data_IF_585166242506
#
_entry.id   IF_585166242506
#
_cell.length_a   1.000
_cell.length_b   1.000
_cell.length_c   1.000
_cell.angle_alpha   90.00
_cell.angle_beta   90.00
_cell.angle_gamma   90.00
#
_symmetry.space_group_name_H-M   'P 1'
#
loop_
_entity.id
_entity.type
_entity.pdbx_description
1 polymer ?
#
# COMPACT_ATOMS: atom_id res chain seq x y z
N UNK A 1 -10.09 14.24 -3.38
CA UNK A 1 -8.47 14.16 -3.12
C UNK A 1 -7.96 15.08 -3.34
N UNK A 2 -8.44 16.10 -4.00
CA UNK A 2 -7.59 17.14 -4.23
C UNK A 2 -7.80 18.17 -3.23
N UNK A 3 -9.16 18.84 -2.62
CA UNK A 3 -9.63 18.96 -1.35
C UNK A 3 -9.05 18.41 -0.23
N UNK A 4 -8.70 17.50 0.04
CA UNK A 4 -8.24 17.13 1.30
C UNK A 4 -6.63 17.17 1.23
N UNK A 5 -6.10 17.09 -0.10
CA UNK A 5 -4.48 17.76 0.18
C UNK A 5 -4.40 19.64 0.66
N UNK A 6 -5.53 19.77 -0.23
CA UNK A 6 -5.36 21.57 0.03
C UNK A 6 -5.97 21.61 1.55
N UNK A 7 -6.66 20.94 2.21
CA UNK A 7 -6.82 21.05 3.61
C UNK A 7 -5.83 20.81 4.44
N UNK A 8 -4.68 19.70 4.23
CA UNK A 8 -3.89 19.78 4.81
C UNK A 8 -3.04 20.71 4.59
N UNK A 9 -2.45 20.93 3.65
CA UNK A 9 -1.80 21.91 3.13
C UNK A 9 -2.21 23.52 3.67
N UNK A 10 -3.53 23.72 3.83
CA UNK A 10 -3.30 24.69 4.95
C UNK A 10 -3.51 24.87 6.48
N UNK A 11 -3.99 23.72 7.07
CA UNK A 11 -3.66 23.14 8.16
C UNK A 11 -2.09 23.39 8.68
N UNK A 12 -1.25 22.77 8.18
CA UNK A 12 0.24 22.76 8.15
C UNK A 12 1.17 23.36 8.07
N UNK A 13 1.02 24.71 7.00
CA UNK A 13 1.00 25.29 6.51
C UNK A 13 2.33 25.09 5.05
N UNK A 14 2.15 23.54 4.88
CA UNK A 14 2.94 23.11 3.70
C UNK A 14 2.37 21.95 3.59
N UNK A 15 2.51 21.41 1.80
CA UNK A 15 2.20 20.06 1.52
C UNK A 15 3.02 19.20 2.50
N UNK A 16 2.08 17.57 2.32
CA UNK A 16 2.79 16.71 3.03
C UNK A 16 4.09 15.97 2.51
N UNK A 17 4.67 15.87 2.72
CA UNK A 17 5.83 15.59 2.75
C UNK A 17 6.16 13.85 3.26
N UNK A 18 5.13 13.36 3.81
CA UNK A 18 4.51 11.90 4.37
C UNK A 18 3.46 11.19 3.20
N UNK A 19 3.21 10.74 2.25
CA UNK A 19 1.78 10.35 2.05
C UNK A 19 2.20 8.75 2.46
N UNK A 20 1.00 8.31 2.60
CA UNK A 20 0.89 6.66 3.21
C UNK A 20 -0.41 6.22 2.58
N UNK A 21 -0.84 5.17 1.41
CA UNK A 21 -1.88 5.02 0.85
C UNK A 21 -2.63 3.73 2.15
N UNK A 22 -3.01 3.34 2.58
CA UNK A 22 -3.53 2.11 3.31
C UNK A 22 -4.82 2.05 2.65
N UNK A 23 -5.57 2.63 2.09
CA UNK A 23 -7.25 2.47 1.68
C UNK A 23 -7.26 1.48 0.75
N UNK A 24 -8.21 0.68 0.56
CA UNK A 24 -8.51 -0.24 0.11
C UNK A 24 -9.33 -1.57 0.36
N UNK A 25 -10.01 -2.34 -0.44
CA UNK A 25 -10.93 -3.11 -0.47
C UNK A 25 -10.23 -4.61 -0.95
N UNK A 26 -11.17 -5.80 -0.76
CA UNK A 26 -10.41 -6.63 -0.56
C UNK A 26 -12.09 -8.12 -1.04
N UNK A 27 -12.81 -7.68 -1.66
CA UNK A 27 -14.37 -8.76 -1.56
C UNK A 27 -13.70 -9.85 -2.20
N UNK A 28 -13.44 -11.26 -2.08
CA UNK A 28 -13.70 -12.27 -2.96
C UNK A 28 -15.07 -12.54 -3.90
N UNK A 29 -14.51 -13.03 -4.84
CA UNK A 29 -15.01 -13.27 -5.86
C UNK A 29 -14.52 -14.80 -7.02
N UNK A 30 -14.99 -15.90 -6.75
CA UNK A 30 -14.37 -16.68 -8.11
C UNK A 30 -14.34 -16.07 -9.65
N UNK A 31 -13.78 -16.55 -10.27
CA UNK A 31 -13.59 -16.34 -11.69
C UNK A 31 -14.90 -16.82 -12.45
N UNK A 32 -15.50 -18.24 -11.77
CA UNK A 32 -16.08 -18.81 -12.82
C UNK A 32 -17.04 -19.36 -11.30
N UNK A 33 -18.06 -19.14 -10.81
CA UNK A 33 -18.57 -19.59 -9.60
C UNK A 33 -20.25 -19.87 -9.81
N UNK A 34 -20.72 -20.95 -8.51
CA UNK A 34 -22.25 -21.16 -8.76
C UNK A 34 -23.34 -20.59 -9.79
N UNK A 35 -23.09 -18.54 -9.21
CA UNK A 35 -23.68 -17.66 -9.72
C UNK A 35 -23.29 -17.20 -11.08
N UNK A 36 -22.50 -18.47 -11.80
CA UNK A 36 -22.01 -17.17 -12.88
C UNK A 36 -20.80 -17.14 -12.89
N UNK A 37 -20.30 -16.38 -14.02
CA UNK A 37 -18.99 -15.24 -14.21
C UNK A 37 -19.01 -14.11 -13.05
N UNK A 38 -17.64 -14.13 -13.27
CA UNK A 38 -17.52 -13.01 -12.18
C UNK A 38 -17.40 -11.71 -12.65
N UNK A 39 -18.74 -10.27 -12.43
CA UNK A 39 -19.27 -9.62 -13.26
C UNK A 39 -17.82 -8.47 -13.50
N UNK A 40 -17.43 -8.29 -14.48
CA UNK A 40 -16.55 -7.06 -14.82
C UNK A 40 -16.44 -5.55 -14.12
N UNK A 41 -17.77 -5.03 -13.62
CA UNK A 41 -18.08 -4.23 -13.18
C UNK A 41 -17.32 -4.60 -11.12
N UNK A 42 -17.64 -5.51 -10.99
CA UNK A 42 -16.99 -5.80 -9.94
C UNK A 42 -15.06 -6.01 -9.72
N UNK A 43 -14.70 -6.47 -10.83
CA UNK A 43 -13.36 -6.43 -10.65
C UNK A 43 -12.56 -5.29 -11.01
N UNK A 44 -13.51 -3.96 -12.12
CA UNK A 44 -13.28 -3.08 -12.30
C UNK A 44 -13.62 -2.06 -11.01
N UNK A 45 -14.27 -2.09 -10.23
CA UNK A 45 -14.89 -1.70 -9.19
C UNK A 45 -13.00 -1.98 -8.74
N UNK A 46 -12.92 -2.76 -7.65
CA UNK A 46 -11.63 -3.37 -6.82
C UNK A 46 -10.16 -2.28 -7.36
N UNK A 47 -10.18 -2.98 -9.02
CA UNK A 47 -8.91 -1.90 -9.21
C UNK A 47 -9.69 -0.46 -9.33
N UNK A 48 -10.16 0.38 -9.76
CA UNK A 48 -10.20 1.68 -9.09
C UNK A 48 -10.07 2.38 -8.34
N UNK A 49 -10.85 1.27 -6.93
CA UNK A 49 -10.26 1.70 -5.72
C UNK A 49 -9.01 1.99 -5.47
N UNK A 50 -8.30 0.46 -5.22
CA UNK A 50 -7.09 0.11 -5.23
C UNK A 50 -6.06 0.26 -5.65
N UNK A 51 -5.59 0.25 -6.75
CA UNK A 51 -4.49 1.15 -7.55
C UNK A 51 -5.29 2.56 -7.82
N UNK A 52 -5.83 2.54 -8.87
CA UNK A 52 -6.39 4.05 -9.42
C UNK A 52 -6.46 4.91 -8.42
N UNK A 53 -7.05 4.56 -7.28
CA UNK A 53 -7.29 5.41 -6.08
C UNK A 53 -5.68 5.80 -5.55
N UNK A 54 -5.13 4.42 -5.34
CA UNK A 54 -3.97 5.00 -4.90
C UNK A 54 -2.58 6.07 -5.95
N UNK A 55 -2.51 5.63 -6.74
CA UNK A 55 -2.38 6.51 -8.32
C UNK A 55 -2.65 7.76 -8.33
N UNK A 56 -3.89 8.18 -8.11
CA UNK A 56 -4.74 9.18 -7.61
C UNK A 56 -3.86 10.14 -7.43
N UNK A 57 -3.58 9.52 -5.62
CA UNK A 57 -2.87 10.12 -4.64
C UNK A 57 -2.20 10.70 -4.88
N UNK A 58 -1.08 9.39 -4.93
CA UNK A 58 0.55 9.96 -5.56
C UNK A 58 0.82 10.98 -6.36
N UNK A 59 0.11 10.69 -7.89
CA UNK A 59 0.31 11.60 -8.81
C UNK A 59 -0.14 13.44 -8.57
N UNK A 60 -0.97 13.33 -7.17
CA UNK A 60 -1.36 14.70 -7.07
C UNK A 60 -0.83 15.68 -5.84
N UNK A 61 -0.65 14.41 -4.60
CA UNK A 61 1.22 14.67 -3.69
C UNK A 61 2.31 15.26 -4.21
N UNK A 62 3.44 14.01 -5.21
CA UNK A 62 4.10 14.67 -5.97
C UNK A 62 3.93 15.31 -6.39
N UNK A 63 2.35 16.65 -7.68
CA UNK A 63 2.68 17.78 -7.59
C UNK A 63 2.59 19.04 -7.01
N UNK A 64 2.28 18.10 -5.70
CA UNK A 64 2.45 19.56 -4.48
C UNK A 64 3.60 19.32 -3.97
N UNK A 65 4.49 18.27 -3.76
CA UNK A 65 5.75 17.91 -2.82
C UNK A 65 6.70 19.02 -4.21
N UNK A 66 6.88 18.62 -5.11
CA UNK A 66 7.38 19.11 -6.51
C UNK A 66 7.90 20.66 -6.34
N UNK A 67 6.28 21.47 -6.30
CA UNK A 67 6.17 23.09 -6.09
C UNK A 67 6.62 23.22 -4.35
N UNK A 68 6.89 23.02 -3.56
CA UNK A 68 7.88 23.21 -2.17
C UNK A 68 9.17 22.94 -2.32
N UNK A 69 10.10 23.67 -1.56
CA UNK A 69 11.13 23.72 -1.18
C UNK A 69 11.35 22.86 -0.73
N UNK A 70 12.80 22.20 -1.03
CA UNK A 70 13.32 20.65 -0.39
C UNK A 70 13.18 20.93 1.22
N UNK A 71 13.47 19.89 1.66
CA UNK A 71 12.79 19.40 2.89
C UNK A 71 14.05 20.37 4.16
N UNK A 72 14.20 20.99 4.84
CA UNK A 72 15.08 21.97 5.61
C UNK A 72 15.66 20.80 6.82
N UNK A 73 17.14 20.67 7.17
CA UNK A 73 17.71 19.89 7.66
C UNK A 73 17.73 18.23 7.45
N UNK A 74 17.58 18.23 5.81
CA UNK A 74 17.82 16.69 5.66
C UNK A 74 18.69 16.43 5.40
N UNK A 75 19.77 14.86 5.68
CA UNK A 75 20.97 14.96 5.48
C UNK A 75 21.31 14.97 3.81
N UNK A 76 19.68 14.56 2.82
CA UNK A 76 19.92 14.67 1.51
C UNK A 76 19.59 15.81 0.52
N UNK A 77 20.32 16.70 -0.14
CA UNK A 77 20.41 17.66 -0.53
C UNK A 77 18.66 17.82 -1.91
N UNK A 78 17.84 18.31 -1.47
CA UNK A 78 16.76 18.75 -2.95
C UNK A 78 15.43 17.24 -2.27
N UNK A 79 16.00 16.72 -1.15
CA UNK A 79 14.24 15.74 -1.04
C UNK A 79 13.55 16.61 -0.40
N UNK A 80 12.19 16.00 -0.85
CA UNK A 80 10.78 16.43 -0.45
C UNK A 80 9.84 16.04 -0.13
N UNK A 81 10.20 14.78 -0.25
CA UNK A 81 9.09 13.64 0.31
C UNK A 81 8.91 12.26 -0.06
N UNK A 82 8.28 11.40 0.83
CA UNK A 82 8.11 9.90 0.38
C UNK A 82 6.68 9.59 -0.16
N UNK A 83 6.54 9.29 -1.03
CA UNK A 83 5.29 8.22 -0.98
C UNK A 83 5.19 6.74 -1.26
N UNK A 84 4.46 6.29 0.09
CA UNK A 84 4.58 4.55 0.76
C UNK A 84 3.00 4.10 0.46
N UNK A 85 2.89 2.90 -0.58
CA UNK A 85 2.06 2.09 -1.15
C UNK A 85 1.58 1.01 -0.58
N UNK A 86 0.28 0.45 0.17
CA UNK A 86 0.32 -0.53 0.49
C UNK A 86 -0.50 -1.72 -0.74
N UNK A 87 0.78 -2.49 -0.95
CA UNK A 87 0.38 -3.50 -1.77
C UNK A 87 -0.45 -4.52 -1.24
N UNK A 88 -0.16 -6.22 -0.85
CA UNK A 88 -0.37 -7.13 -0.19
C UNK A 88 0.27 -8.20 -0.86
N UNK A 89 0.79 -9.24 0.16
CA UNK A 89 1.49 -10.43 -0.46
C UNK A 89 0.56 -11.10 -1.38
N UNK A 90 -0.88 -10.81 -1.44
CA UNK A 90 -1.61 -11.34 -2.76
C UNK A 90 -1.39 -10.96 -3.55
N UNK A 91 -0.28 -9.81 -3.94
CA UNK A 91 0.23 -9.65 -5.02
C UNK A 91 1.19 -10.43 -5.55
N UNK A 92 1.49 -11.31 -4.98
CA UNK A 92 2.61 -12.67 -5.51
C UNK A 92 1.87 -13.80 -5.15
N UNK A 93 1.31 -14.02 -3.61
CA UNK A 93 0.65 -15.38 -3.62
C UNK A 93 -0.88 -15.36 -3.49
N UNK A 94 -1.31 -14.80 -4.56
CA UNK A 94 -2.88 -14.50 -4.40
C UNK A 94 -3.99 -15.78 -4.46
N UNK A 95 -5.14 -15.60 -3.64
CA UNK A 95 -5.72 -17.05 -3.24
C UNK A 95 -7.00 -17.64 -4.28
N UNK A 96 -7.49 -18.66 -3.95
CA UNK A 96 -8.84 -18.39 -5.20
C UNK A 96 -9.63 -17.48 -4.65
N UNK A 97 -10.49 -16.86 -5.84
CA UNK A 97 -11.34 -15.92 -5.12
C UNK A 97 -10.52 -14.32 -4.85
N UNK A 98 -9.79 -14.13 -5.47
CA UNK A 98 -8.84 -12.81 -4.93
C UNK A 98 -8.19 -12.39 -6.40
N UNK A 99 -8.49 -12.93 -7.15
CA UNK A 99 -8.04 -12.65 -8.88
C UNK A 99 -8.36 -10.93 -9.07
N UNK A 100 -8.85 -10.11 -8.81
CA UNK A 100 -9.26 -9.04 -8.66
C UNK A 100 -8.45 -8.08 -7.93
N UNK A 101 -8.69 -8.84 -6.79
CA UNK A 101 -7.60 -8.06 -5.53
C UNK A 101 -6.07 -8.12 -5.87
N UNK A 102 -5.70 -9.38 -6.26
CA UNK A 102 -4.87 -9.61 -6.60
C UNK A 102 -3.80 -8.67 -7.66
N UNK A 103 -4.93 -8.70 -9.02
CA UNK A 103 -4.48 -7.59 -9.55
C UNK A 103 -4.02 -6.37 -9.54
N UNK A 104 -5.40 -5.65 -8.83
CA UNK A 104 -4.97 -4.46 -8.07
C UNK A 104 -4.12 -3.86 -7.12
N UNK A 105 -3.13 -5.46 -6.45
CA UNK A 105 -1.90 -4.95 -5.73
C UNK A 105 -1.15 -5.43 -6.90
N UNK A 106 -0.96 -6.29 -7.27
CA UNK A 106 0.35 -6.22 -8.49
C UNK A 106 0.37 -5.14 -9.47
N UNK A 107 -1.03 -4.15 -9.74
CA UNK A 107 -0.86 -2.93 -10.46
C UNK A 107 -0.21 -2.02 -9.38
N UNK A 108 -0.52 -2.10 -8.03
CA UNK A 108 0.48 -1.13 -6.92
C UNK A 108 1.68 -1.27 -7.01
N UNK A 109 2.07 -2.82 -7.16
CA UNK A 109 3.81 -3.28 -7.14
C UNK A 109 4.54 -2.55 -8.28
N UNK A 110 3.72 -3.05 -9.57
CA UNK A 110 4.23 -2.85 -10.86
C UNK A 110 4.04 -1.11 -11.41
N UNK A 111 3.75 -0.42 -10.68
CA UNK A 111 3.51 1.01 -11.06
C UNK A 111 4.53 2.04 -9.86
N UNK A 112 5.25 1.47 -8.95
CA UNK A 112 6.12 1.50 -8.18
C UNK A 112 7.48 2.41 -8.24
N UNK A 113 8.24 1.03 -8.73
CA UNK A 113 9.38 1.40 -9.62
C UNK A 113 9.41 2.60 -11.06
N UNK A 114 8.53 2.70 -11.54
CA UNK A 114 8.56 3.80 -12.52
C UNK A 114 8.41 4.78 -12.22
N UNK A 115 7.37 4.96 -10.89
CA UNK A 115 6.77 6.23 -10.55
C UNK A 115 8.39 6.91 -9.58
N UNK A 116 9.30 5.85 -9.01
CA UNK A 116 10.05 6.17 -8.42
C UNK A 116 11.41 7.11 -9.09
N UNK A 117 11.73 6.16 -10.11
CA UNK A 117 12.36 6.90 -11.21
C UNK A 117 12.03 8.20 -12.08
N UNK A 118 10.72 8.78 -12.12
CA UNK A 118 10.41 9.53 -12.89
C UNK A 118 10.67 10.49 -11.47
N UNK A 119 10.35 10.17 -10.60
CA UNK A 119 10.13 11.16 -9.44
C UNK A 119 11.36 11.74 -8.95
N UNK A 120 12.32 10.64 -8.77
CA UNK A 120 13.84 10.75 -8.25
C UNK A 120 14.08 12.53 -9.19
N UNK A 121 14.17 13.03 -9.99
CA UNK A 121 14.23 14.40 -10.25
C UNK A 121 13.85 15.32 -9.44
N UNK A 122 12.53 14.98 -9.26
CA UNK A 122 11.87 16.27 -8.09
C UNK A 122 12.25 15.73 -6.44
N UNK A 123 13.14 15.00 -6.18
CA UNK A 123 13.62 14.30 -4.50
C UNK A 123 12.28 13.85 -4.25
N UNK A 124 11.68 12.83 -4.42
CA UNK A 124 10.48 12.35 -3.92
C UNK A 124 10.88 11.02 -4.33
N UNK A 125 10.78 10.13 -3.01
CA UNK A 125 11.05 8.76 -2.93
C UNK A 125 9.61 7.52 -2.87
N UNK A 126 9.45 6.28 -3.48
CA UNK A 126 8.65 5.80 -3.85
C UNK A 126 8.50 4.53 -2.93
N UNK A 127 7.63 4.09 -2.02
CA UNK A 127 8.18 2.57 -1.54
C UNK A 127 6.79 1.66 -1.47
N UNK A 128 6.91 1.06 -1.22
CA UNK A 128 5.60 -0.26 -1.21
C UNK A 128 5.72 -1.35 -0.19
N UNK A 129 5.18 -1.24 0.64
CA UNK A 129 4.69 -2.28 1.26
C UNK A 129 3.77 -3.46 1.03
N UNK A 130 4.43 -4.45 1.20
CA UNK A 130 3.32 -5.76 0.54
C UNK A 130 3.22 -6.21 1.87
N UNK A 131 1.97 -5.88 2.93
CA UNK A 131 1.94 -7.08 4.49
C UNK A 131 1.64 -8.55 4.12
N UNK A 132 1.53 -8.98 4.81
CA UNK A 132 0.89 -10.46 5.15
C UNK A 132 -0.37 -10.06 5.62
N UNK A 133 -1.13 -11.03 6.95
CA UNK A 133 -1.82 -10.81 7.70
C UNK A 133 -2.13 -10.49 8.36
N UNK A 134 -2.78 -9.07 8.87
CA UNK A 134 -2.55 -8.28 9.64
C UNK A 134 -3.68 -8.18 10.54
N UNK A 135 -3.99 -8.01 11.96
CA UNK A 135 -4.94 -7.51 12.66
C UNK A 135 -5.40 -6.15 12.29
N UNK A 136 -6.34 -6.63 11.59
CA UNK A 136 -7.05 -5.05 11.24
C UNK A 136 -8.43 -5.35 11.46
N UNK A 137 -9.47 -3.98 11.78
CA UNK A 137 -10.79 -3.87 11.80
C UNK A 137 -11.61 -5.04 10.99
N UNK A 138 -11.26 -4.70 10.05
CA UNK A 138 -11.42 -6.03 8.64
C UNK A 138 -11.13 -7.68 8.83
N UNK A 139 -9.96 -7.45 9.75
CA UNK A 139 -9.70 -9.08 10.24
C UNK A 139 -10.64 -9.69 11.77
N UNK A 140 -10.58 -8.40 12.68
CA UNK A 140 -11.31 -8.25 13.93
C UNK A 140 -12.93 -8.99 13.90
N UNK A 141 -13.53 -8.57 12.95
CA UNK A 141 -14.73 -8.91 12.60
C UNK A 141 -14.96 -10.36 11.98
N UNK A 142 -13.99 -11.31 11.91
CA UNK A 142 -13.99 -12.82 11.69
C UNK A 142 -14.06 -13.54 13.47
N UNK A 143 -14.42 -15.14 13.25
CA UNK A 143 -14.87 -15.11 14.68
C UNK A 143 -12.82 -15.49 14.93
N UNK A 144 -12.51 -15.79 16.21
CA UNK A 144 -11.25 -15.70 16.95
C UNK A 144 -10.61 -16.74 16.23
N UNK A 145 -11.46 -18.23 16.29
CA UNK A 145 -10.87 -19.59 16.02
C UNK A 145 -10.11 -18.97 13.93
N UNK A 146 -11.15 -18.25 13.40
CA UNK A 146 -10.25 -18.10 11.82
C UNK A 146 -9.24 -17.24 12.18
N UNK A 147 -8.88 -16.44 13.52
CA UNK A 147 -8.06 -15.23 13.20
C UNK A 147 -6.84 -16.04 13.72
N UNK A 148 -6.91 -17.11 14.00
CA UNK A 148 -5.96 -17.69 14.92
C UNK A 148 -5.14 -18.65 13.90
N UNK A 149 -6.39 -19.18 13.19
CA UNK A 149 -6.22 -20.41 12.25
C UNK A 149 -5.38 -19.45 11.18
N UNK A 150 -5.35 -18.56 10.93
CA UNK A 150 -4.29 -17.25 9.94
C UNK A 150 -3.56 -17.35 10.54
N UNK A 151 -2.94 -16.69 11.84
CA UNK A 151 -2.06 -16.38 12.41
C UNK A 151 -1.07 -17.42 12.54
N UNK A 152 -1.70 -18.68 12.59
CA UNK A 152 -0.65 -20.50 12.47
C UNK A 152 0.09 -20.57 11.11
N UNK A 153 -0.73 -19.57 9.78
CA UNK A 153 -0.01 -19.67 8.85
C UNK A 153 1.22 -19.31 8.57
N UNK A 154 1.16 -18.01 9.41
CA UNK A 154 3.17 -17.63 9.09
C UNK A 154 3.92 -17.77 10.14
N UNK A 155 4.94 -18.53 9.35
CA UNK A 155 5.74 -19.06 10.18
C UNK A 155 6.54 -18.73 11.33
N UNK A 156 7.00 -17.06 11.25
CA UNK A 156 7.49 -16.40 12.79
C UNK A 156 7.47 -15.33 12.53
N UNK A 157 6.92 -14.19 13.42
CA UNK A 157 6.63 -15.40 14.66
C UNK A 157 5.05 -15.39 13.99
N UNK A 158 4.20 -16.79 14.34
CA UNK A 158 3.48 -17.51 14.30
C UNK A 158 1.86 -16.77 15.17
N UNK A 159 1.80 -16.10 14.34
CA UNK A 159 0.56 -15.01 15.00
C UNK A 159 0.13 -13.77 13.97
N UNK A 160 -0.36 -13.26 14.00
CA UNK A 160 -1.09 -12.01 13.01
C UNK A 160 -0.43 -10.85 13.19
N UNK A 161 0.23 -9.67 12.18
CA UNK A 161 1.33 -8.66 12.49
C UNK A 161 0.01 -7.60 12.72
N UNK A 162 0.70 -6.73 13.78
CA UNK A 162 0.33 -6.11 14.57
C UNK A 162 0.44 -4.86 13.39
N UNK A 163 -0.86 -3.54 13.45
CA UNK A 163 -0.38 -2.16 12.95
C UNK A 163 0.70 -1.33 13.31
N UNK A 164 0.97 -1.43 14.59
CA UNK A 164 2.60 -1.23 15.21
C UNK A 164 3.40 -1.77 14.29
N UNK A 165 3.10 -2.54 13.80
CA UNK A 165 4.69 -3.05 13.34
C UNK A 165 4.45 -2.71 11.27
N UNK A 166 3.49 -2.48 10.86
CA UNK A 166 3.82 -1.50 9.85
C UNK A 166 3.67 -0.13 9.68
N UNK A 167 3.55 0.14 11.53
CA UNK A 167 4.07 1.29 11.42
C UNK A 167 5.32 1.84 11.72
N UNK A 168 5.69 1.14 12.28
CA UNK A 168 7.40 1.20 12.00
C UNK A 168 7.98 0.87 11.39
N UNK A 169 8.00 0.19 10.09
CA UNK A 169 8.13 0.21 8.73
C UNK A 169 7.56 1.26 8.27
N UNK A 170 7.20 1.77 7.87
CA UNK A 170 6.67 3.11 7.40
C UNK A 170 7.85 4.29 8.22
N UNK A 171 8.13 4.49 9.55
CA UNK A 171 8.84 5.23 9.88
C UNK A 171 9.80 5.06 9.71
N UNK A 172 10.66 3.85 9.48
CA UNK A 172 11.64 3.53 8.50
C UNK A 172 11.91 3.69 7.35
N UNK A 173 10.81 3.62 6.20
CA UNK A 173 11.24 4.14 5.75
C UNK A 173 11.28 6.15 5.55
N UNK A 174 10.66 6.17 6.02
CA UNK A 174 10.63 8.15 6.31
C UNK A 174 12.20 8.05 6.62
N UNK A 175 12.86 7.29 7.79
CA UNK A 175 14.09 7.85 8.25
C UNK A 175 15.08 8.09 7.20
N UNK A 176 15.10 6.58 6.48
CA UNK A 176 15.96 5.74 5.81
C UNK A 176 16.32 6.00 4.39
N UNK A 177 16.78 7.02 3.90
CA UNK A 177 16.43 7.82 2.75
C UNK A 177 17.20 6.87 1.22
N UNK A 178 18.11 5.82 1.84
CA UNK A 178 18.27 5.21 0.17
C UNK A 178 17.02 4.37 -0.21
N UNK A 179 16.15 4.16 1.04
CA UNK A 179 14.58 3.22 0.77
C UNK A 179 13.78 3.84 -0.53
N UNK A 180 14.40 3.47 -1.68
CA UNK A 180 13.94 4.34 -3.02
C UNK A 180 13.54 3.35 -3.87
N UNK A 181 12.30 2.95 -4.88
CA UNK A 181 12.03 2.03 -5.37
C UNK A 181 12.08 0.69 -5.49
N UNK A 182 11.55 0.04 -4.25
CA UNK A 182 11.58 -1.10 -3.65
C UNK A 182 9.93 -1.40 -3.13
N UNK A 183 10.27 -2.75 -3.59
CA UNK A 183 8.63 -3.80 -2.66
C UNK A 183 9.25 -4.46 -1.38
N UNK A 184 8.93 -3.96 -0.51
CA UNK A 184 8.91 -4.49 1.11
C UNK A 184 7.71 -5.89 1.49
N UNK A 185 8.12 -6.76 1.47
CA UNK A 185 7.37 -8.13 2.29
C UNK A 185 7.24 -7.59 3.44
N UNK A 186 6.34 -7.61 4.41
CA UNK A 186 5.83 -7.71 5.84
C UNK A 186 5.22 -8.74 6.15
N UNK A 187 5.77 -9.67 6.34
CA UNK A 187 4.64 -11.17 5.83
C UNK A 187 5.17 -12.28 7.03
N UNK A 188 6.40 -11.99 7.87
CA UNK A 188 6.92 -13.08 9.06
C UNK A 188 6.95 -14.47 8.00
N UNK A 189 7.75 -14.15 6.77
CA UNK A 189 7.90 -15.48 5.70
C UNK A 189 6.66 -16.01 5.32
N UNK A 190 5.67 -15.54 5.66
CA UNK A 190 4.08 -16.09 5.10
C UNK A 190 4.03 -16.67 3.40
N UNK A 191 3.57 -17.29 3.05
CA UNK A 191 3.59 -18.09 1.45
C UNK A 191 1.61 -18.29 1.70
N UNK A 192 1.22 -17.66 0.91
CA UNK A 192 -0.30 -18.00 0.74
C UNK A 192 -0.74 -19.52 0.04
N UNK A 193 -1.32 -19.99 0.75
CA UNK A 193 -1.98 -22.04 0.27
C UNK A 193 -2.92 -20.88 -0.77
N UNK A 194 -2.92 -21.61 -2.11
CA UNK A 194 -4.15 -21.53 -3.30
C UNK A 194 -5.47 -21.27 -2.53
#
# INVERSE_FOLDING_TARGET
MSAALDAAQSAFGGPPSVVVNCAGIAPPKLVLGKKGVHPLDHFTKILMVNAGGSFNVCRLAAARMAAAPPLEGGEEKGERGVLINTASVAAFDGQIGQAAYSASKGAVVAMMLPMARELAASGIRVVTIAPGVFLTPMLEGLPQKVQDDLGKQVPFPSRLGRPSEYAALVQHIVENRMLNGEVIRLDGALRMPP
#
